data_IF_825355665470
#
_entry.id   IF_825355665470
#
_cell.length_a   1.000
_cell.length_b   1.000
_cell.length_c   1.000
_cell.angle_alpha   90.00
_cell.angle_beta   90.00
_cell.angle_gamma   90.00
#
_symmetry.space_group_name_H-M   'P 1'
#
loop_
_entity.id
_entity.type
_entity.pdbx_description
1 polymer ?
#
# COMPACT_ATOMS: atom_id res chain seq x y z
N UNK A 1 -21.67 -3.17 -27.43
CA UNK A 1 -21.19 -2.32 -26.73
C UNK A 1 -20.31 -1.65 -27.00
N UNK A 2 -19.88 -0.05 -27.82
CA UNK A 2 -18.12 0.40 -27.60
C UNK A 2 -17.54 0.43 -26.41
N UNK A 3 -16.54 -0.27 -25.89
CA UNK A 3 -16.28 0.22 -24.64
C UNK A 3 -15.31 1.39 -24.29
N UNK A 4 -14.88 1.93 -25.90
CA UNK A 4 -14.33 2.72 -25.90
C UNK A 4 -15.20 4.33 -25.86
N UNK A 5 -16.47 3.82 -26.01
CA UNK A 5 -17.51 5.30 -25.88
C UNK A 5 -17.36 5.78 -24.50
N UNK A 6 -17.06 6.74 -24.40
CA UNK A 6 -17.06 7.69 -23.10
C UNK A 6 -18.52 8.49 -22.63
N UNK A 7 -19.10 8.36 -21.78
CA UNK A 7 -20.41 8.95 -21.37
C UNK A 7 -20.24 10.41 -20.98
N UNK A 8 -21.03 11.55 -20.66
CA UNK A 8 -20.31 12.92 -20.40
C UNK A 8 -21.24 12.84 -18.51
N UNK A 9 -20.42 13.49 -17.87
CA UNK A 9 -21.05 13.91 -16.51
C UNK A 9 -21.99 15.04 -16.86
N UNK A 10 -22.85 14.86 -16.10
CA UNK A 10 -23.66 16.58 -15.48
C UNK A 10 -22.96 17.85 -14.43
N UNK A 11 -23.28 18.37 -14.35
CA UNK A 11 -22.39 19.03 -13.60
C UNK A 11 -22.68 19.21 -12.22
N UNK A 12 -23.83 18.61 -11.95
CA UNK A 12 -24.07 18.28 -10.19
C UNK A 12 -23.83 17.27 -10.49
N UNK A 13 -23.28 15.99 -11.66
CA UNK A 13 -23.08 14.80 -11.17
C UNK A 13 -21.16 15.13 -10.55
N UNK A 14 -20.48 15.75 -11.37
CA UNK A 14 -19.21 16.10 -11.16
C UNK A 14 -19.16 16.82 -9.70
N UNK A 15 -19.69 17.73 -8.82
CA UNK A 15 -19.75 17.93 -7.76
C UNK A 15 -20.44 16.98 -6.75
N UNK A 16 -20.84 15.95 -7.27
CA UNK A 16 -21.32 14.93 -6.45
C UNK A 16 -20.09 13.82 -6.28
N UNK A 17 -19.43 13.62 -7.48
CA UNK A 17 -17.97 13.04 -7.77
C UNK A 17 -16.90 13.61 -6.76
N UNK A 18 -16.63 15.14 -6.69
CA UNK A 18 -15.53 15.62 -6.02
C UNK A 18 -16.09 16.13 -4.63
N UNK A 19 -17.10 15.83 -4.13
CA UNK A 19 -17.69 15.43 -2.68
C UNK A 19 -17.13 14.07 -2.09
N UNK A 20 -17.28 12.82 -3.00
CA UNK A 20 -17.21 11.67 -2.57
C UNK A 20 -15.84 11.11 -2.57
N UNK A 21 -15.12 11.87 -3.75
CA UNK A 21 -13.58 11.41 -3.73
C UNK A 21 -13.20 12.07 -2.13
N UNK A 22 -13.15 12.71 -1.25
CA UNK A 22 -12.80 13.37 -0.21
C UNK A 22 -13.29 12.31 0.93
N UNK A 23 -14.09 11.41 0.82
CA UNK A 23 -14.25 10.45 1.61
C UNK A 23 -12.43 9.24 1.52
N UNK A 24 -11.99 9.63 0.59
CA UNK A 24 -10.31 9.02 0.28
C UNK A 24 -9.10 9.77 0.66
N UNK A 25 -8.15 9.37 1.31
CA UNK A 25 -6.54 10.55 1.73
C UNK A 25 -6.48 10.90 0.00
N UNK A 26 -6.08 12.07 0.12
CA UNK A 26 -5.60 13.24 -1.26
C UNK A 26 -4.72 12.56 -1.89
N UNK A 27 -3.76 11.30 -1.81
CA UNK A 27 -2.85 10.74 -2.29
C UNK A 27 -3.48 9.95 -3.26
N UNK A 28 -4.67 8.84 -2.92
CA UNK A 28 -5.33 8.16 -3.97
C UNK A 28 -6.48 8.65 -4.11
N UNK A 29 -6.61 10.16 -4.15
CA UNK A 29 -8.11 10.10 -5.15
C UNK A 29 -8.07 10.27 -6.50
N UNK A 30 -6.66 10.08 -6.95
CA UNK A 30 -7.15 10.49 -8.29
C UNK A 30 -7.00 9.11 -8.93
N UNK A 31 -6.50 8.09 -8.03
CA UNK A 31 -6.66 6.38 -8.45
C UNK A 31 -8.25 6.16 -8.62
N UNK A 32 -8.90 6.91 -7.28
CA UNK A 32 -10.34 6.34 -7.08
C UNK A 32 -11.19 7.45 -8.07
N UNK A 33 -10.89 8.12 -8.50
CA UNK A 33 -11.58 8.79 -9.56
C UNK A 33 -11.77 8.44 -10.81
N UNK A 34 -10.61 7.82 -11.36
CA UNK A 34 -10.56 7.14 -12.48
C UNK A 34 -11.54 5.87 -12.39
N UNK A 35 -11.27 4.80 -11.63
CA UNK A 35 -12.26 3.86 -11.36
C UNK A 35 -13.87 4.17 -10.85
N UNK A 36 -14.39 5.09 -10.37
CA UNK A 36 -15.62 5.62 -10.23
C UNK A 36 -16.05 5.80 -11.43
N UNK A 37 -15.16 6.99 -12.14
CA UNK A 37 -15.63 7.04 -13.53
C UNK A 37 -15.68 6.05 -14.77
N UNK A 38 -14.96 5.18 -14.19
CA UNK A 38 -14.76 3.82 -15.52
C UNK A 38 -16.43 3.41 -14.88
N UNK A 39 -15.91 2.88 -13.97
CA UNK A 39 -17.63 1.98 -13.50
C UNK A 39 -19.02 3.40 -13.68
N UNK A 40 -18.95 4.11 -13.45
CA UNK A 40 -19.89 5.58 -14.63
C UNK A 40 -20.57 4.83 -15.63
N UNK A 41 -19.18 4.97 -16.25
CA UNK A 41 -19.12 4.82 -17.78
C UNK A 41 -20.13 3.65 -18.14
N UNK A 42 -19.76 2.25 -17.32
CA UNK A 42 -20.18 1.41 -17.90
C UNK A 42 -21.23 1.19 -17.49
N UNK A 43 -21.83 1.89 -16.36
CA UNK A 43 -23.17 1.69 -15.99
C UNK A 43 -24.14 2.51 -16.39
N UNK A 44 -23.75 3.40 -17.35
CA UNK A 44 -24.42 4.34 -17.79
C UNK A 44 -24.47 3.93 -19.41
N UNK A 45 -23.48 3.25 -19.93
CA UNK A 45 -23.63 2.27 -21.61
C UNK A 45 -24.21 1.24 -21.12
N UNK A 46 -24.45 0.29 -20.26
CA UNK A 46 -25.28 -0.19 -20.14
C UNK A 46 -26.45 -0.81 -20.25
N UNK A 47 -26.76 1.13 -19.63
CA UNK A 47 -28.60 1.55 -19.80
C UNK A 47 -28.51 2.31 -21.23
N UNK A 48 -28.17 2.73 -21.83
CA UNK A 48 -27.52 3.40 -23.04
C UNK A 48 -28.24 5.29 -22.85
N UNK A 49 -27.54 5.37 -21.67
CA UNK A 49 -27.71 6.59 -21.19
C UNK A 49 -26.86 7.85 -22.05
N UNK A 50 -27.31 8.68 -22.13
CA UNK A 50 -26.27 9.73 -23.24
C UNK A 50 -25.33 10.54 -22.28
N UNK A 51 -26.14 10.84 -20.81
CA UNK A 51 -25.29 11.19 -19.45
C UNK A 51 -25.03 10.36 -18.12
N UNK A 52 -23.84 11.04 -17.56
CA UNK A 52 -23.75 10.29 -16.34
C UNK A 52 -24.38 11.71 -15.40
N UNK A 53 -25.67 10.64 -14.61
CA UNK A 53 -26.24 11.99 -13.57
C UNK A 53 -26.07 11.23 -12.39
N UNK A 54 -26.55 12.00 -11.05
CA UNK A 54 -26.65 11.99 -9.63
C UNK A 54 -27.24 10.30 -9.47
N UNK A 55 -27.96 9.72 -10.30
CA UNK A 55 -28.92 8.60 -10.11
C UNK A 55 -27.98 7.41 -10.31
N UNK A 56 -27.16 7.72 -11.88
CA UNK A 56 -26.12 6.46 -12.69
C UNK A 56 -24.95 6.32 -11.32
N UNK A 57 -24.69 7.46 -10.61
CA UNK A 57 -23.67 7.56 -9.64
C UNK A 57 -23.99 6.55 -8.43
N UNK A 58 -25.13 7.08 -7.92
CA UNK A 58 -25.87 6.08 -6.86
C UNK A 58 -26.40 4.71 -7.22
N UNK A 59 -26.39 4.28 -8.48
CA UNK A 59 -26.49 3.12 -9.24
C UNK A 59 -25.09 2.77 -8.89
N UNK A 60 -24.75 2.76 -9.80
CA UNK A 60 -22.65 2.90 -9.71
C UNK A 60 -22.19 2.28 -8.29
N UNK A 61 -22.65 3.00 -7.12
CA UNK A 61 -22.18 3.06 -5.86
C UNK A 61 -22.93 1.58 -5.27
N UNK A 62 -23.92 0.58 -5.92
CA UNK A 62 -24.35 -0.81 -5.42
C UNK A 62 -23.62 -1.29 -6.08
N UNK A 63 -22.91 -1.20 -7.57
CA UNK A 63 -21.99 -2.35 -7.89
C UNK A 63 -20.45 -2.53 -6.68
N UNK A 64 -20.52 -3.79 -7.64
CA UNK A 64 -18.70 -3.86 -6.96
C UNK A 64 -17.60 -3.19 -7.68
N UNK A 65 -16.28 -2.59 -7.06
CA UNK A 65 -16.36 -2.42 -5.80
C UNK A 65 -16.42 -1.52 -4.35
N UNK A 66 -17.59 -0.98 -5.35
CA UNK A 66 -18.25 0.09 -4.42
C UNK A 66 -19.24 -0.37 -3.01
N UNK A 67 -19.70 -1.54 -3.56
CA UNK A 67 -20.30 -2.29 -2.27
C UNK A 67 -19.77 -2.30 -0.93
N UNK A 68 -18.41 -2.33 -1.29
CA UNK A 68 -17.05 -2.87 0.11
C UNK A 68 -17.07 -1.18 0.61
N UNK A 69 -17.57 -0.20 0.19
CA UNK A 69 -16.83 1.29 0.78
C UNK A 69 -18.50 1.91 0.86
N UNK A 70 -19.75 1.24 1.27
CA UNK A 70 -20.72 2.00 1.01
C UNK A 70 -21.04 2.95 2.11
N UNK A 71 -20.37 1.83 3.58
CA UNK A 71 -20.12 2.67 5.08
C UNK A 71 -19.38 3.87 4.49
N UNK A 72 -18.27 4.03 3.94
CA UNK A 72 -17.29 5.34 3.85
C UNK A 72 -17.91 5.91 2.66
N UNK A 73 -18.63 5.85 1.42
CA UNK A 73 -19.07 7.00 0.77
C UNK A 73 -20.30 7.54 1.38
N UNK A 74 -21.34 6.52 1.97
CA UNK A 74 -22.84 7.30 2.44
C UNK A 74 -22.46 7.90 3.58
N UNK A 75 -21.49 7.18 4.71
CA UNK A 75 -20.82 7.81 5.82
C UNK A 75 -20.27 9.36 5.79
N UNK A 76 -19.86 9.42 4.78
CA UNK A 76 -19.08 10.81 4.36
C UNK A 76 -20.05 11.98 3.33
N UNK A 77 -21.00 11.46 2.74
CA UNK A 77 -22.12 12.01 2.43
C UNK A 77 -23.28 12.77 3.43
N UNK A 78 -23.65 11.79 4.34
CA UNK A 78 -24.47 12.63 5.58
C UNK A 78 -23.31 13.12 6.43
N UNK A 79 -22.39 12.67 6.55
CA UNK A 79 -21.94 14.00 7.27
C UNK A 79 -21.46 15.10 6.70
N UNK A 80 -21.78 15.38 5.38
CA UNK A 80 -21.75 16.43 4.73
C UNK A 80 -23.35 17.13 4.61
N UNK A 81 -24.24 16.22 5.11
CA UNK A 81 -25.86 16.83 5.24
C UNK A 81 -26.16 16.39 3.59
N UNK A 82 -25.50 15.96 2.79
CA UNK A 82 -25.98 15.65 1.41
C UNK A 82 -27.12 14.31 1.14
N UNK A 83 -27.26 13.52 2.14
CA UNK A 83 -27.88 12.81 2.18
C UNK A 83 -28.64 12.39 3.34
N UNK A 84 -30.19 11.98 4.01
CA UNK A 84 -30.61 11.08 5.18
C UNK A 84 -29.85 9.78 5.66
N UNK A 85 -29.56 9.82 6.64
CA UNK A 85 -29.65 8.46 7.66
C UNK A 85 -28.17 8.22 7.89
N UNK A 86 -27.62 7.80 8.72
CA UNK A 86 -26.34 6.79 9.04
C UNK A 86 -26.20 5.60 8.42
N UNK A 87 -25.36 5.07 7.47
CA UNK A 87 -25.05 4.55 6.39
C UNK A 87 -24.11 3.25 7.25
N UNK A 88 -23.21 3.84 8.29
CA UNK A 88 -22.19 3.07 8.96
C UNK A 88 -23.37 2.52 9.68
N UNK A 89 -23.54 1.22 8.70
CA UNK A 89 -24.44 -0.30 8.97
C UNK A 89 -23.78 -0.41 10.64
N UNK A 90 -25.19 -0.48 11.16
CA UNK A 90 -25.88 -0.97 13.12
C UNK A 90 -24.82 -2.35 13.11
N UNK A 91 -24.12 -2.72 12.70
CA UNK A 91 -23.14 -3.30 13.53
C UNK A 91 -21.67 -3.02 13.90
N UNK A 92 -20.85 -3.88 14.81
CA UNK A 92 -19.51 -3.88 15.01
C UNK A 92 -18.55 -2.53 14.85
N UNK A 93 -18.90 -1.62 13.07
CA UNK A 93 -18.30 -1.31 12.15
C UNK A 93 -19.05 0.40 12.22
N UNK A 94 -20.03 0.66 12.79
CA UNK A 94 -20.99 1.79 13.03
C UNK A 94 -20.00 2.81 13.74
N UNK A 95 -19.51 2.67 14.38
CA UNK A 95 -18.75 3.18 15.04
C UNK A 95 -17.23 3.76 14.34
N UNK A 96 -17.11 4.00 13.15
CA UNK A 96 -15.72 3.72 12.90
C UNK A 96 -15.47 5.12 12.07
N UNK A 97 -14.82 5.86 12.60
CA UNK A 97 -14.38 7.49 12.20
C UNK A 97 -13.89 7.38 10.64
N UNK A 98 -13.78 8.04 10.16
CA UNK A 98 -12.82 7.61 8.42
C UNK A 98 -11.94 8.26 8.74
N UNK A 99 -10.86 7.28 8.45
CA UNK A 99 -9.49 7.20 9.05
C UNK A 99 -8.83 8.92 8.74
N UNK A 100 -8.17 9.11 10.29
CA UNK A 100 -7.53 10.74 9.92
C UNK A 100 -6.15 10.32 9.77
N UNK A 101 -5.68 11.28 8.53
CA UNK A 101 -4.30 11.51 8.11
C UNK A 101 -3.90 12.17 9.86
N UNK A 102 -3.20 11.18 10.00
CA UNK A 102 -2.60 11.83 11.12
C UNK A 102 -0.71 12.15 10.78
N UNK A 103 -0.34 13.17 11.83
CA UNK A 103 1.38 13.44 11.18
C UNK A 103 2.36 12.23 11.61
N UNK A 104 3.04 12.06 11.12
CA UNK A 104 4.19 11.76 11.70
C UNK A 104 5.17 12.15 12.52
N UNK A 105 4.82 12.00 14.03
CA UNK A 105 5.75 12.39 14.89
C UNK A 105 6.73 11.61 15.30
N UNK A 106 7.86 12.10 15.24
CA UNK A 106 9.25 11.01 15.28
C UNK A 106 9.59 11.41 17.27
N UNK A 107 9.00 10.43 18.06
CA UNK A 107 8.71 10.48 19.47
C UNK A 107 10.72 10.58 20.29
N UNK A 108 11.04 10.13 19.48
CA UNK A 108 12.67 10.06 19.84
C UNK A 108 13.77 10.69 18.66
N UNK A 109 14.32 11.58 19.57
CA UNK A 109 15.31 12.67 18.80
C UNK A 109 15.54 11.83 17.14
N UNK A 110 15.36 12.54 16.07
CA UNK A 110 16.44 12.35 14.88
C UNK A 110 17.49 11.73 15.16
N UNK A 111 18.03 10.67 15.45
CA UNK A 111 19.38 10.04 15.74
C UNK A 111 20.10 10.11 13.76
N UNK A 112 20.72 11.12 14.11
CA UNK A 112 21.55 11.62 12.79
C UNK A 112 22.10 10.58 11.93
N UNK A 113 21.96 10.50 10.29
CA UNK A 113 22.49 9.54 9.64
C UNK A 113 23.89 10.02 9.70
N UNK A 114 24.89 8.98 10.04
CA UNK A 114 26.13 8.91 9.96
C UNK A 114 26.59 8.95 8.32
N UNK A 115 25.92 8.77 7.39
CA UNK A 115 26.53 8.87 6.29
C UNK A 115 26.04 10.02 5.69
N UNK A 116 26.64 10.84 5.06
CA UNK A 116 25.79 11.60 3.72
C UNK A 116 24.92 11.20 3.30
N UNK A 117 23.60 12.08 2.67
CA UNK A 117 22.38 11.96 2.44
C UNK A 117 22.03 11.08 0.99
N UNK A 118 23.35 11.54 0.19
CA UNK A 118 23.83 11.54 -1.06
C UNK A 118 24.13 9.94 -0.91
N UNK A 119 24.49 9.16 0.01
CA UNK A 119 25.40 8.13 0.60
C UNK A 119 24.34 6.69 0.77
N UNK A 120 23.35 7.31 1.13
CA UNK A 120 22.21 6.49 1.60
C UNK A 120 21.54 5.91 0.85
N UNK A 121 21.34 4.41 0.94
CA UNK A 121 20.53 4.02 -0.05
C UNK A 121 19.04 3.45 0.82
N UNK A 122 18.45 3.71 -0.01
CA UNK A 122 16.91 3.39 0.61
C UNK A 122 16.41 1.99 -0.42
N UNK A 123 15.80 1.19 0.34
CA UNK A 123 15.48 0.15 -0.68
C UNK A 123 14.11 -0.03 -0.23
N UNK A 124 12.43 0.20 -1.18
CA UNK A 124 11.34 0.06 -1.62
C UNK A 124 11.13 -1.30 -1.85
N UNK A 125 10.22 -2.40 -0.69
CA UNK A 125 10.45 -3.27 -1.77
C UNK A 125 8.47 -3.27 -1.11
N UNK A 126 8.24 -3.75 -2.62
CA UNK A 126 6.47 -3.21 -3.21
C UNK A 126 5.61 -4.73 -3.02
N UNK A 127 5.34 -5.59 -1.83
CA UNK A 127 4.64 -6.55 -2.08
C UNK A 127 3.31 -6.92 -2.93
N UNK A 128 2.28 -5.93 -2.83
CA UNK A 128 1.42 -5.76 -3.76
C UNK A 128 1.95 -6.42 -5.13
N UNK A 129 1.02 -7.11 -5.54
CA UNK A 129 0.69 -7.62 -6.82
C UNK A 129 0.04 -6.77 -7.98
N UNK A 130 -0.19 -5.62 -7.25
CA UNK A 130 -1.31 -4.62 -8.04
C UNK A 130 -0.06 -3.53 -8.09
N UNK A 131 0.30 -3.30 -9.26
CA UNK A 131 0.56 -1.73 -9.88
C UNK A 131 -0.23 -0.84 -9.79
N UNK A 132 0.23 0.74 -9.35
CA UNK A 132 -0.46 1.67 -9.77
C UNK A 132 -1.81 2.04 -8.28
N UNK A 133 -1.67 0.50 -7.81
CA UNK A 133 -2.63 0.84 -6.92
C UNK A 133 -2.11 1.11 -5.29
N UNK A 134 -2.84 1.23 -4.30
CA UNK A 134 -3.26 1.47 -2.92
C UNK A 134 -1.55 2.01 -2.38
N UNK A 135 -1.17 0.89 -1.78
CA UNK A 135 -0.02 0.30 -1.76
C UNK A 135 1.18 1.21 -2.25
N UNK A 136 0.91 0.39 -3.62
CA UNK A 136 2.44 0.98 -4.50
C UNK A 136 2.65 2.65 -4.59
N UNK A 137 1.10 3.27 -4.82
CA UNK A 137 1.09 4.67 -4.73
C UNK A 137 1.52 5.20 -3.49
N UNK A 138 1.20 5.00 -1.98
CA UNK A 138 2.03 4.73 -0.72
C UNK A 138 3.54 5.21 -0.82
N UNK A 139 3.75 3.97 -1.20
CA UNK A 139 5.25 3.56 -0.79
C UNK A 139 5.92 4.29 -1.99
N UNK A 140 5.45 5.21 -3.30
CA UNK A 140 6.39 5.59 -3.94
C UNK A 140 6.38 7.00 -3.41
N UNK A 141 5.44 7.77 -2.51
CA UNK A 141 5.41 8.94 -2.00
C UNK A 141 6.44 8.67 -1.02
N UNK A 142 6.62 8.00 -0.64
CA UNK A 142 7.55 7.66 0.60
C UNK A 142 9.09 8.19 0.13
N UNK A 143 9.36 7.35 -0.90
CA UNK A 143 10.01 6.43 -1.92
C UNK A 143 10.49 8.35 -1.96
N UNK A 144 9.88 9.04 -2.84
CA UNK A 144 9.87 10.05 -3.67
C UNK A 144 10.52 10.73 -2.49
N UNK A 145 10.06 11.46 -1.59
CA UNK A 145 9.92 12.21 -0.57
C UNK A 145 11.48 11.56 0.33
N UNK A 146 12.37 10.44 0.28
CA UNK A 146 13.78 10.35 0.36
C UNK A 146 14.47 10.73 -0.41
N UNK A 147 14.18 10.58 -2.10
CA UNK A 147 14.89 11.11 -2.72
C UNK A 147 15.10 12.55 -3.60
N UNK A 148 14.11 13.23 -2.81
CA UNK A 148 14.15 14.42 -2.91
C UNK A 148 14.93 15.17 -1.91
N UNK A 149 15.26 14.10 -0.97
CA UNK A 149 16.59 14.72 -0.13
C UNK A 149 17.76 14.46 -0.65
N UNK A 150 18.06 13.64 -1.85
CA UNK A 150 19.31 13.26 -2.31
C UNK A 150 19.61 12.22 -1.97
N UNK A 151 18.78 11.02 -1.42
CA UNK A 151 19.42 9.62 -1.26
C UNK A 151 19.00 8.97 -2.27
N UNK A 152 20.30 8.11 -2.65
CA UNK A 152 19.77 6.88 -3.52
C UNK A 152 18.85 5.99 -3.63
N UNK A 153 18.36 5.94 -4.45
CA UNK A 153 16.10 5.32 -4.07
C UNK A 153 16.41 3.98 -5.07
N UNK A 154 15.85 3.18 -4.41
CA UNK A 154 15.67 1.88 -5.78
C UNK A 154 13.79 1.55 -5.18
N UNK A 155 13.02 0.96 -6.26
CA UNK A 155 11.93 0.52 -5.74
C UNK A 155 12.02 -1.06 -6.40
N UNK A 156 11.72 -2.40 -5.44
CA UNK A 156 11.53 -3.37 -6.14
C UNK A 156 10.32 -3.81 -5.80
N UNK A 157 9.66 -4.72 -7.44
CA UNK A 157 8.06 -4.93 -6.75
C UNK A 157 8.38 -7.03 -6.75
N UNK A 158 8.10 -6.89 -5.49
CA UNK A 158 8.38 -9.08 -5.44
C UNK A 158 6.89 -9.50 -5.83
N UNK A 159 5.65 -9.11 -5.45
CA UNK A 159 4.07 -9.15 -5.43
C UNK A 159 3.82 -9.88 -6.92
N UNK A 160 5.20 -9.93 -8.08
CA UNK A 160 5.17 -10.74 -8.80
C UNK A 160 6.38 -11.23 -9.45
N UNK A 161 7.68 -11.47 -8.54
CA UNK A 161 8.32 -12.17 -8.61
C UNK A 161 8.00 -13.66 -8.43
N UNK A 162 9.10 -14.39 -9.00
CA UNK A 162 9.28 -16.09 -8.60
C UNK A 162 10.09 -16.12 -7.16
N UNK A 163 9.39 -16.48 -5.96
CA UNK A 163 9.40 -16.15 -4.95
C UNK A 163 9.48 -17.63 -4.65
N UNK A 164 9.76 -18.30 -3.83
CA UNK A 164 9.44 -19.56 -3.75
C UNK A 164 9.43 -19.89 -2.40
N UNK A 165 8.80 -20.54 -1.64
CA UNK A 165 8.12 -20.57 -0.02
C UNK A 165 9.71 -21.22 0.64
N UNK A 166 10.11 -21.27 1.69
CA UNK A 166 11.20 -22.03 2.52
C UNK A 166 10.47 -23.38 2.34
N UNK A 167 11.73 -24.34 2.45
CA UNK A 167 11.48 -25.61 2.95
C UNK A 167 12.18 -25.99 3.88
N UNK A 168 12.63 -25.51 4.63
CA UNK A 168 13.37 -25.89 6.18
C UNK A 168 14.55 -26.15 5.88
N UNK A 169 15.03 -26.40 4.38
CA UNK A 169 16.08 -27.57 4.78
C UNK A 169 17.76 -27.11 5.21
N UNK A 170 17.49 -26.13 5.67
CA UNK A 170 18.50 -25.71 6.57
C UNK A 170 20.32 -25.39 6.02
N UNK A 171 20.00 -25.29 4.64
CA UNK A 171 21.54 -25.62 3.48
C UNK A 171 21.76 -23.90 3.89
N UNK A 172 20.92 -23.09 4.13
CA UNK A 172 21.41 -21.58 4.70
C UNK A 172 22.62 -21.65 6.02
N UNK A 173 22.32 -22.84 6.48
CA UNK A 173 23.13 -22.86 8.12
C UNK A 173 24.85 -23.08 7.47
N UNK A 174 24.81 -23.83 6.38
CA UNK A 174 26.35 -24.15 5.91
C UNK A 174 27.37 -23.15 5.36
N UNK A 175 28.36 -23.24 5.52
CA UNK A 175 29.32 -22.18 5.18
C UNK A 175 29.82 -21.58 3.81
N UNK A 176 28.21 -21.19 3.14
CA UNK A 176 28.23 -21.02 2.02
C UNK A 176 27.96 -19.47 2.00
N UNK A 177 28.39 -18.74 1.05
CA UNK A 177 28.11 -17.06 0.86
C UNK A 177 26.91 -16.74 -0.10
N UNK A 178 26.39 -15.45 -0.19
CA UNK A 178 25.84 -15.30 -1.27
C UNK A 178 26.80 -15.38 -2.50
N UNK A 179 26.03 -15.49 -3.86
CA UNK A 179 24.50 -15.81 -3.78
C UNK A 179 24.33 -17.17 -3.59
N UNK A 180 25.48 -18.02 -3.00
CA UNK A 180 25.37 -19.26 -3.13
C UNK A 180 24.53 -20.23 -1.64
N UNK A 181 24.43 -19.65 -0.74
CA UNK A 181 23.94 -19.57 0.41
C UNK A 181 22.45 -20.82 0.26
N UNK A 182 21.59 -20.24 -0.90
CA UNK A 182 20.24 -20.88 -0.60
C UNK A 182 20.53 -22.09 -1.43
N UNK A 183 19.93 -22.81 -1.58
CA UNK A 183 20.01 -24.13 -2.53
C UNK A 183 18.79 -24.06 -3.66
N UNK A 184 17.47 -22.92 -2.96
CA UNK A 184 16.50 -22.75 -4.16
C UNK A 184 17.40 -21.41 -4.89
N UNK A 185 16.68 -21.15 -6.35
CA UNK A 185 17.41 -20.42 -6.82
C UNK A 185 16.18 -20.26 -7.34
N UNK A 186 16.12 -18.65 -7.48
CA UNK A 186 14.75 -17.86 -7.83
C UNK A 186 15.47 -16.34 -7.86
N UNK A 187 14.12 -15.38 -7.92
CA UNK A 187 14.67 -14.38 -8.26
C UNK A 187 15.18 -13.08 -6.44
N UNK A 188 14.87 -14.05 -6.23
CA UNK A 188 15.47 -13.46 -4.22
C UNK A 188 16.79 -13.61 -4.29
N UNK A 189 17.51 -15.24 -5.08
CA UNK A 189 18.74 -15.03 -4.99
C UNK A 189 19.45 -14.69 -6.25
N UNK A 190 18.81 -14.01 -7.55
CA UNK A 190 19.71 -13.61 -8.47
C UNK A 190 19.85 -12.16 -8.01
N UNK A 191 19.83 -11.65 -7.01
CA UNK A 191 20.45 -10.32 -6.60
C UNK A 191 19.30 -9.80 -5.39
N UNK A 192 18.16 -10.12 -5.06
CA UNK A 192 17.51 -9.34 -4.51
C UNK A 192 18.36 -9.58 -2.79
N UNK A 193 18.40 -10.04 -2.12
CA UNK A 193 19.31 -10.53 -0.72
C UNK A 193 20.59 -9.58 -0.81
N UNK A 194 21.50 -9.02 -2.68
CA UNK A 194 22.40 -7.70 -2.33
C UNK A 194 21.74 -6.85 -2.20
N UNK A 195 20.81 -6.86 -2.55
CA UNK A 195 19.98 -5.21 -2.87
C UNK A 195 19.51 -4.45 -0.84
N UNK A 196 19.30 -6.13 -0.69
CA UNK A 196 18.83 -5.82 1.03
C UNK A 196 19.94 -5.55 2.34
N UNK A 197 21.04 -6.30 1.56
CA UNK A 197 22.65 -6.27 1.98
C UNK A 197 22.78 -4.70 2.23
N UNK A 198 23.00 -4.03 0.81
CA UNK A 198 23.33 -3.12 0.59
C UNK A 198 22.78 -1.75 1.13
N UNK A 199 21.29 -2.31 0.99
CA UNK A 199 20.52 -0.78 1.63
C UNK A 199 20.78 -0.35 2.79
N UNK A 200 20.70 0.72 3.28
CA UNK A 200 21.02 1.58 4.88
C UNK A 200 19.06 1.67 5.24
N UNK A 201 18.34 1.94 4.71
CA UNK A 201 16.81 2.05 5.02
C UNK A 201 15.88 1.34 3.86
N UNK A 202 15.17 0.32 4.73
CA UNK A 202 14.00 0.07 4.15
C UNK A 202 13.01 0.35 3.90
N UNK A 203 11.97 0.59 2.76
CA UNK A 203 10.40 0.71 3.00
C UNK A 203 9.48 -0.21 2.57
N UNK A 204 8.87 -0.86 3.58
CA UNK A 204 8.32 -2.19 2.71
C UNK A 204 6.68 -1.79 2.95
N UNK A 205 5.81 -2.27 1.56
CA UNK A 205 4.75 -1.86 1.11
C UNK A 205 4.05 -2.90 1.09
N UNK A 206 2.93 -3.38 1.79
CA UNK A 206 2.21 -4.59 1.40
C UNK A 206 0.75 -4.34 1.75
N UNK A 207 -0.58 -5.30 1.31
CA UNK A 207 -1.64 -5.08 1.57
C UNK A 207 -1.68 -6.14 2.56
N UNK A 208 -2.97 -5.92 3.44
CA UNK A 208 -3.24 -7.29 4.22
C UNK A 208 -4.63 -7.50 3.75
N UNK A 209 -4.46 -8.90 3.72
CA UNK A 209 -5.42 -9.87 3.14
C UNK A 209 -6.17 -10.70 4.29
N UNK A 210 -5.52 -10.97 4.94
CA UNK A 210 -6.25 -12.12 6.29
C UNK A 210 -5.35 -11.45 7.65
N UNK A 211 -5.46 -9.84 7.88
CA UNK A 211 -4.74 -9.76 9.40
C UNK A 211 -3.31 -9.52 9.09
N UNK A 212 -2.70 -10.21 8.28
CA UNK A 212 -0.99 -10.31 8.49
C UNK A 212 -0.67 -9.90 6.96
N UNK A 213 0.74 -9.73 6.71
CA UNK A 213 1.40 -9.51 5.23
C UNK A 213 1.10 -10.20 4.40
N UNK A 214 0.57 -10.29 2.39
CA UNK A 214 0.38 -11.02 1.94
C UNK A 214 1.73 -12.46 1.66
N UNK A 215 1.33 -13.11 0.87
CA UNK A 215 2.20 -14.57 1.17
C UNK A 215 3.76 -13.84 0.41
N UNK A 216 3.09 -13.10 -0.81
CA UNK A 216 4.61 -12.76 -1.06
C UNK A 216 5.79 -12.33 -0.51
N UNK A 217 5.10 -11.64 0.86
CA UNK A 217 6.01 -10.57 1.79
C UNK A 217 6.24 -11.86 2.62
N UNK A 218 4.79 -12.88 2.83
CA UNK A 218 5.80 -14.14 4.10
C UNK A 218 6.92 -15.02 3.40
N UNK A 219 7.00 -15.55 2.48
CA UNK A 219 7.51 -15.94 1.56
C UNK A 219 9.07 -15.46 1.68
N UNK A 220 9.18 -14.22 1.61
CA UNK A 220 10.20 -12.89 1.53
C UNK A 220 11.12 -13.11 2.65
N UNK A 221 9.99 -13.01 3.51
CA UNK A 221 10.68 -13.14 5.79
C UNK A 221 11.33 -14.29 5.75
N UNK A 222 10.38 -15.45 5.24
CA UNK A 222 10.83 -16.73 5.40
C UNK A 222 12.42 -17.44 5.02
N UNK A 223 12.52 -17.18 3.87
CA UNK A 223 13.69 -17.11 3.04
C UNK A 223 14.60 -16.07 3.82
N UNK A 224 14.49 -15.13 4.50
CA UNK A 224 15.56 -14.20 5.13
C UNK A 224 16.00 -15.38 6.63
N UNK A 225 15.02 -16.22 7.11
CA UNK A 225 16.01 -16.84 8.37
C UNK A 225 17.39 -17.02 8.16
N UNK A 226 17.64 -17.85 7.45
CA UNK A 226 19.02 -17.81 6.98
C UNK A 226 20.39 -16.68 6.90
N UNK A 227 19.66 -15.53 6.45
CA UNK A 227 19.88 -14.20 6.96
C UNK A 227 20.52 -13.89 8.66
N UNK A 228 19.87 -14.40 9.42
CA UNK A 228 19.46 -13.52 10.71
C UNK A 228 20.81 -14.54 11.50
N UNK A 229 21.04 -15.82 11.28
CA UNK A 229 21.55 -16.83 12.27
C UNK A 229 23.10 -16.42 11.97
N UNK A 230 23.86 -15.72 11.98
CA UNK A 230 24.96 -15.02 11.45
C UNK A 230 26.02 -16.37 11.03
N UNK A 231 25.76 -16.25 9.46
CA UNK A 231 26.42 -17.25 9.43
C UNK A 231 26.93 -16.49 7.54
N UNK A 232 26.53 -14.95 7.85
CA UNK A 232 27.34 -14.03 6.65
C UNK A 232 28.56 -14.03 6.96
N UNK A 233 30.04 -13.76 6.38
CA UNK A 233 30.97 -13.07 6.19
C UNK A 233 30.70 -11.59 6.86
N UNK A 234 29.54 -11.45 7.40
CA UNK A 234 29.53 -10.13 8.24
C UNK A 234 28.51 -9.96 8.93
N UNK A 235 29.44 -9.35 10.26
CA UNK A 235 28.96 -8.79 11.60
C UNK A 235 28.03 -7.97 11.73
N UNK A 236 26.83 -7.79 12.21
CA UNK A 236 25.79 -6.87 12.13
C UNK A 236 26.47 -5.97 13.37
N UNK A 237 27.32 -5.04 12.65
CA UNK A 237 27.41 -4.02 14.38
C UNK A 237 26.74 -3.18 14.37
N UNK A 238 27.07 -3.14 16.04
CA UNK A 238 25.50 -2.38 16.35
C UNK A 238 25.45 -0.54 15.58
N UNK A 239 26.83 -0.60 15.38
CA UNK A 239 26.51 0.80 14.45
C UNK A 239 25.62 1.20 13.00
N UNK A 240 25.14 0.09 12.47
CA UNK A 240 24.90 -0.48 11.36
C UNK A 240 23.22 -0.70 10.96
N UNK A 241 22.82 -0.64 12.60
CA UNK A 241 21.42 -0.78 12.58
C UNK A 241 20.74 0.01 10.89
N UNK A 242 19.58 -1.16 10.63
CA UNK A 242 19.34 -0.46 9.67
C UNK A 242 17.69 -0.05 10.27
N UNK A 243 17.35 1.18 9.06
CA UNK A 243 16.33 1.52 9.53
C UNK A 243 15.06 1.36 8.73
N UNK A 244 13.82 1.11 9.32
CA UNK A 244 12.72 0.66 8.58
C UNK A 244 11.36 1.34 8.36
N UNK A 245 10.44 1.49 7.31
CA UNK A 245 8.95 1.77 7.13
C UNK A 245 8.28 0.82 7.05
N UNK A 246 7.16 0.39 7.62
CA UNK A 246 6.22 -0.59 6.94
C UNK A 246 4.78 0.81 6.78
N UNK A 247 4.42 0.66 5.00
CA UNK A 247 3.04 0.92 4.39
C UNK A 247 1.96 -0.39 4.24
N UNK A 248 1.30 -0.24 5.19
CA UNK A 248 0.31 -1.67 5.42
C UNK A 248 -0.88 -0.65 5.02
N UNK A 249 -1.49 -1.79 4.09
CA UNK A 249 -2.88 -1.55 3.27
C UNK A 249 -3.88 -2.18 3.61
N UNK A 250 -5.49 -1.96 4.06
CA UNK A 250 -6.45 -2.73 4.32
C UNK A 250 -7.53 -1.95 4.24
N UNK A 251 -8.27 -2.42 3.46
CA UNK A 251 -9.76 -2.15 2.92
C UNK A 251 -10.56 -2.19 4.33
N UNK A 252 -10.54 -2.64 5.52
CA UNK A 252 -11.90 -2.97 6.09
C UNK A 252 -11.62 -1.64 7.36
N UNK A 253 -12.42 -1.12 7.20
CA UNK A 253 -12.27 0.14 8.28
C UNK A 253 -12.50 -0.84 9.72
N UNK A 254 -11.27 -1.74 10.31
CA UNK A 254 -11.51 -1.55 11.52
C UNK A 254 -11.41 -1.25 12.50
N UNK A 255 -11.27 -0.66 13.80
CA UNK A 255 -11.42 0.44 15.01
C UNK A 255 -9.74 -0.13 15.58
N UNK A 256 -8.75 -1.09 14.67
CA UNK A 256 -7.60 -1.31 14.88
C UNK A 256 -6.42 -0.22 13.99
N UNK A 257 -7.50 0.37 12.91
CA UNK A 257 -6.39 1.27 12.24
C UNK A 257 -6.96 2.78 11.82
N UNK A 258 -7.34 3.69 13.48
CA UNK A 258 -7.83 4.58 13.15
C UNK A 258 -7.14 6.09 12.16
N UNK A 259 -5.76 5.89 12.28
CA UNK A 259 -5.19 6.12 11.28
C UNK A 259 -4.40 6.09 10.23
N UNK A 260 -4.44 6.67 9.06
CA UNK A 260 -3.52 5.89 7.48
C UNK A 260 -2.27 6.11 7.84
N UNK A 261 -1.90 6.45 8.81
CA UNK A 261 -0.27 6.78 8.89
C UNK A 261 -0.26 7.19 10.68
N UNK A 262 0.68 6.03 11.07
CA UNK A 262 0.93 5.97 12.30
C UNK A 262 2.55 5.66 12.39
N UNK A 263 3.00 6.03 13.60
CA UNK A 263 4.24 5.52 13.73
C UNK A 263 3.89 4.48 14.84
N UNK A 264 3.68 3.78 14.51
CA UNK A 264 3.87 2.17 15.71
C UNK A 264 5.59 1.96 16.57
N UNK A 265 6.96 2.74 15.90
CA UNK A 265 8.55 2.83 16.79
C UNK A 265 8.76 3.94 16.99
N UNK A 266 8.31 3.61 18.76
CA UNK A 266 9.41 3.87 19.07
C UNK A 266 9.89 2.64 20.25
N UNK A 267 10.01 2.10 19.77
CA UNK A 267 10.77 0.91 20.36
C UNK A 267 12.12 1.13 19.83
#
# INVERSE_FOLDING_TARGET
>A
MDLKKTVPFTPDAEELIAKVLESWPQIIRNLWDGRIREICNLVALSKGEEKISKEIIMESFNTWPFANHKFRIFGTLADKGMISGDFRNKGPQANVTLPNTGNWSVSKPVEKLKKKIEEVKVLGILSSPREKGNTDILLSEILRGAKDKGADVEKVSIGRMNIQFCTGCEACKQEKKLPDFCVIKDDLTAGLYQKFLDADIYVIGFPIYTGRENAALSNFFDRFYGVGIGRFPWEWKEEEKKRGALVATWGSPSFFFEKAVENYCDL
#
